data_IF_722165989165
#
_entry.id   IF_722165989165
#
_cell.length_a   1.000
_cell.length_b   1.000
_cell.length_c   1.000
_cell.angle_alpha   90.00
_cell.angle_beta   90.00
_cell.angle_gamma   90.00
#
_symmetry.space_group_name_H-M   'P 1'
#
loop_
_entity.id
_entity.type
_entity.pdbx_description
1 polymer ?
#
# COMPACT_ATOMS: atom_id res chain seq x y z
N UNK A 1 -18.19 2.57 30.24
CA UNK A 1 -18.88 3.30 29.24
C UNK A 1 -18.31 4.50 28.44
N UNK A 2 -17.58 4.31 27.36
CA UNK A 2 -16.90 4.92 26.80
C UNK A 2 -17.97 5.71 25.35
N UNK A 3 -17.88 7.26 25.62
CA UNK A 3 -19.13 8.27 24.61
C UNK A 3 -18.63 7.76 23.54
N UNK A 4 -19.28 8.58 22.45
CA UNK A 4 -19.01 8.59 21.10
C UNK A 4 -18.12 9.90 20.51
N UNK A 5 -17.52 9.46 19.36
CA UNK A 5 -17.16 10.48 18.86
C UNK A 5 -17.83 11.39 18.26
N UNK A 6 -17.58 12.58 17.94
CA UNK A 6 -18.48 13.34 16.99
C UNK A 6 -18.08 13.74 16.08
N UNK A 7 -19.07 13.99 14.76
CA UNK A 7 -19.05 14.16 13.89
C UNK A 7 -18.25 15.35 13.14
N UNK A 8 -17.60 15.29 11.80
CA UNK A 8 -17.03 16.19 10.76
C UNK A 8 -17.61 16.40 10.08
N UNK A 9 -17.68 18.13 9.73
CA UNK A 9 -18.79 18.82 8.98
C UNK A 9 -18.29 19.02 7.72
N UNK A 10 -19.24 18.89 6.97
CA UNK A 10 -19.63 19.16 4.83
C UNK A 10 -19.43 19.97 4.68
N UNK A 11 -19.28 20.72 3.92
CA UNK A 11 -19.90 21.46 2.62
C UNK A 11 -19.52 21.92 1.64
N UNK A 12 -20.01 21.64 0.33
CA UNK A 12 -19.47 21.88 -0.93
C UNK A 12 -19.32 20.25 -1.61
N UNK A 13 -20.23 20.52 -3.04
CA UNK A 13 -20.48 19.08 -3.25
C UNK A 13 -19.51 17.93 -3.77
N UNK A 14 -19.90 16.57 -3.19
CA UNK A 14 -18.68 15.92 -3.70
C UNK A 14 -19.09 14.89 -4.83
N UNK A 15 -17.85 14.80 -5.68
CA UNK A 15 -18.19 13.74 -6.56
C UNK A 15 -18.50 12.69 -5.54
N UNK A 16 -19.75 11.82 -5.61
CA UNK A 16 -20.22 11.07 -5.11
C UNK A 16 -19.28 9.65 -4.83
N UNK A 17 -18.84 9.47 -3.36
CA UNK A 17 -18.16 8.29 -2.82
C UNK A 17 -16.58 8.52 -2.66
N UNK A 18 -16.50 9.93 -2.65
CA UNK A 18 -14.83 10.96 -2.13
C UNK A 18 -14.91 10.84 -0.64
N UNK A 19 -14.05 10.43 -0.37
CA UNK A 19 -13.71 10.19 1.78
C UNK A 19 -12.10 10.01 1.60
N UNK A 20 -11.68 10.79 2.60
CA UNK A 20 -10.30 10.88 3.11
C UNK A 20 -9.99 10.80 5.00
N UNK A 21 -8.96 10.12 5.12
CA UNK A 21 -8.94 10.32 6.66
C UNK A 21 -7.61 10.98 7.22
N UNK A 22 -7.85 11.92 7.91
CA UNK A 22 -6.79 12.94 8.37
C UNK A 22 -6.65 12.76 9.80
N UNK A 23 -4.82 13.20 10.04
CA UNK A 23 -4.88 13.73 11.49
C UNK A 23 -5.82 14.87 11.92
N UNK A 24 -6.03 16.01 12.50
CA UNK A 24 -6.52 16.43 13.24
C UNK A 24 -5.97 17.80 12.87
N UNK A 25 -4.22 17.59 13.03
CA UNK A 25 -3.44 18.73 12.42
C UNK A 25 -3.34 18.92 11.19
N UNK A 26 -4.03 17.70 10.51
CA UNK A 26 -3.51 17.80 8.75
C UNK A 26 -2.63 17.38 8.17
N UNK A 27 -1.52 17.16 8.66
CA UNK A 27 0.39 16.43 8.51
C UNK A 27 -0.04 15.16 7.64
N UNK A 28 -0.83 14.38 8.20
CA UNK A 28 -1.16 12.73 7.81
C UNK A 28 -2.12 12.72 6.96
N UNK A 29 -2.10 11.93 6.43
CA UNK A 29 -3.75 11.21 5.70
C UNK A 29 -3.09 9.86 5.53
N UNK A 30 -3.97 8.86 5.95
CA UNK A 30 -4.16 7.43 6.74
C UNK A 30 -4.59 7.00 5.51
N UNK A 31 -5.74 7.42 4.58
CA UNK A 31 -6.15 6.83 3.66
C UNK A 31 -6.69 8.02 2.64
N UNK A 32 -7.05 7.62 1.53
CA UNK A 32 -8.10 8.40 0.54
C UNK A 32 -9.06 7.47 -0.37
N UNK A 33 -9.69 8.05 -0.73
CA UNK A 33 -10.55 7.02 -1.74
C UNK A 33 -11.62 7.89 -2.58
N UNK A 34 -11.66 7.43 -3.71
CA UNK A 34 -12.47 8.21 -5.05
C UNK A 34 -13.29 6.85 -5.52
N UNK A 35 -14.32 7.05 -5.88
CA UNK A 35 -15.32 6.22 -6.33
C UNK A 35 -16.31 6.64 -7.55
N UNK A 36 -15.72 6.64 -8.59
CA UNK A 36 -16.52 6.65 -10.06
C UNK A 36 -17.74 5.65 -10.64
N UNK A 37 -17.22 4.63 -10.30
CA UNK A 37 -17.98 3.14 -10.91
C UNK A 37 -18.61 2.10 -9.63
N UNK A 38 -19.73 2.53 -8.80
CA UNK A 38 -19.89 2.00 -7.57
C UNK A 38 -19.89 0.20 -7.48
N UNK A 39 -20.80 0.00 -8.79
CA UNK A 39 -20.67 -1.35 -9.31
C UNK A 39 -19.67 -2.30 -9.90
N UNK A 40 -18.35 -1.52 -9.99
CA UNK A 40 -17.38 -2.65 -10.40
C UNK A 40 -16.53 -2.64 -8.96
N UNK A 41 -15.65 -3.85 -9.27
CA UNK A 41 -14.47 -4.35 -8.61
C UNK A 41 -13.78 -2.77 -7.25
N UNK A 42 -12.89 -3.08 -6.73
CA UNK A 42 -12.11 -1.94 -5.92
C UNK A 42 -10.84 -2.56 -6.32
N UNK A 43 -9.95 -1.31 -6.09
CA UNK A 43 -8.31 -1.34 -6.01
C UNK A 43 -8.22 -0.44 -4.81
N UNK A 44 -7.34 -1.48 -3.78
CA UNK A 44 -6.58 -0.92 -2.77
C UNK A 44 -4.82 -0.62 -3.46
N UNK A 45 -4.51 0.64 -3.49
CA UNK A 45 -3.41 0.86 -3.75
C UNK A 45 -2.51 1.37 -2.41
N UNK A 46 -1.22 0.72 -2.22
CA UNK A 46 -0.16 1.03 -1.04
C UNK A 46 1.10 1.24 -1.70
N UNK A 47 0.87 3.03 -1.96
CA UNK A 47 1.98 4.09 -2.09
C UNK A 47 2.99 4.34 -1.17
N UNK A 48 4.25 5.26 -1.27
CA UNK A 48 5.18 5.22 -0.54
C UNK A 48 4.48 6.46 0.68
N UNK A 49 4.44 7.71 0.12
CA UNK A 49 3.60 8.46 1.10
C UNK A 49 2.47 9.55 0.46
N UNK A 50 1.68 10.13 1.00
CA UNK A 50 0.92 11.00 0.45
C UNK A 50 1.88 12.26 -0.03
N UNK A 51 0.90 13.03 -1.20
CA UNK A 51 0.85 14.02 -1.87
C UNK A 51 -0.20 15.27 -1.56
N UNK A 52 -0.16 16.01 -2.40
CA UNK A 52 -1.38 17.13 -1.88
C UNK A 52 -2.47 16.80 -2.34
N UNK A 53 -3.13 15.64 -2.62
CA UNK A 53 -4.11 15.31 -2.93
C UNK A 53 -5.55 15.40 -2.09
N UNK A 54 -6.54 15.77 -1.87
CA UNK A 54 -7.33 15.77 -0.62
C UNK A 54 -8.75 15.29 -1.13
N UNK A 55 -9.81 15.49 -0.54
CA UNK A 55 -11.54 15.01 -0.45
C UNK A 55 -11.46 15.42 -1.97
N UNK A 56 -11.54 16.95 -2.14
CA UNK A 56 -11.78 17.28 -3.69
C UNK A 56 -10.81 17.77 -4.29
N UNK A 57 -9.26 17.41 -4.22
CA UNK A 57 -8.34 17.92 -5.43
C UNK A 57 -7.58 16.46 -6.24
N UNK A 58 -7.45 16.16 -7.03
CA UNK A 58 -6.44 15.26 -7.41
C UNK A 58 -4.74 15.43 -7.83
N UNK A 59 -3.56 14.83 -7.08
CA UNK A 59 -2.60 15.37 -7.58
C UNK A 59 -2.31 14.79 -8.66
N UNK A 60 -1.01 14.66 -9.50
CA UNK A 60 -0.49 13.90 -10.62
C UNK A 60 -0.50 12.30 -10.34
N UNK A 61 -0.36 12.09 -9.34
CA UNK A 61 -0.27 10.39 -8.81
C UNK A 61 -1.83 9.91 -8.51
N UNK A 62 -2.36 10.64 -7.89
CA UNK A 62 -3.68 10.09 -7.83
C UNK A 62 -4.65 10.24 -9.38
N UNK A 63 -4.38 10.74 -9.70
CA UNK A 63 -4.88 10.99 -11.19
C UNK A 63 -4.26 9.45 -11.92
N UNK A 64 -3.09 9.21 -12.57
CA UNK A 64 -2.36 8.20 -12.86
C UNK A 64 -2.72 6.94 -12.10
N UNK A 65 -3.34 7.04 -10.94
CA UNK A 65 -3.68 5.58 -10.17
C UNK A 65 -5.11 4.88 -10.75
N UNK A 66 -6.11 6.54 -10.72
CA UNK A 66 -7.38 6.16 -11.33
C UNK A 66 -7.08 5.31 -12.72
N UNK A 67 -6.57 6.00 -13.66
CA UNK A 67 -6.09 6.20 -15.14
C UNK A 67 -6.08 4.44 -15.66
N UNK A 68 -4.92 3.90 -14.08
CA UNK A 68 -4.70 2.47 -13.91
C UNK A 68 -5.87 1.46 -13.98
N UNK A 69 -6.26 2.27 -12.58
CA UNK A 69 -7.30 1.24 -12.28
C UNK A 69 -8.80 1.43 -13.36
N UNK A 70 -9.18 2.41 -13.72
CA UNK A 70 -10.54 2.47 -14.68
C UNK A 70 -9.58 1.38 -15.96
N UNK A 71 -9.05 1.49 -16.44
CA UNK A 71 -8.15 0.58 -17.28
C UNK A 71 -8.35 -0.35 -17.31
N UNK A 72 -8.15 -1.08 -16.40
CA UNK A 72 -7.94 -2.51 -15.43
C UNK A 72 -9.76 -2.81 -14.91
N UNK A 73 -10.46 -2.34 -15.20
CA UNK A 73 -11.95 -2.31 -14.99
C UNK A 73 -12.46 -2.23 -13.56
N UNK A 74 -11.85 -1.52 -12.38
CA UNK A 74 -12.11 -0.85 -11.19
C UNK A 74 -12.49 0.26 -11.47
N UNK A 75 -13.86 0.54 -10.31
CA UNK A 75 -14.41 1.44 -9.70
C UNK A 75 -14.84 2.54 -8.95
N UNK A 76 -13.69 1.77 -8.43
CA UNK A 76 -13.33 2.39 -6.68
C UNK A 76 -11.85 2.17 -6.02
N UNK A 77 -11.09 2.88 -5.79
CA UNK A 77 -10.02 3.35 -5.76
C UNK A 77 -9.96 3.72 -4.06
N UNK A 78 -9.20 2.90 -3.56
CA UNK A 78 -8.47 3.44 -1.80
C UNK A 78 -7.03 3.63 -2.13
N UNK A 79 -6.69 4.43 -1.87
CA UNK A 79 -4.96 5.01 -1.64
C UNK A 79 -4.19 4.79 -0.01
N UNK A 80 -3.79 3.81 0.31
CA UNK A 80 -2.59 4.11 1.43
C UNK A 80 -1.31 3.94 0.92
N UNK A 81 -0.59 4.16 2.05
CA UNK A 81 0.54 4.75 2.42
C UNK A 81 1.73 4.05 3.64
N UNK A 82 2.97 3.43 2.84
CA UNK A 82 4.40 3.28 3.78
C UNK A 82 4.14 4.14 5.16
N UNK A 83 3.91 5.54 4.57
CA UNK A 83 4.18 6.71 5.71
C UNK A 83 3.01 7.94 5.28
N UNK A 84 2.43 7.82 6.10
CA UNK A 84 1.18 9.03 6.64
C UNK A 84 1.53 10.42 6.35
N UNK A 85 2.62 10.40 6.96
CA UNK A 85 2.92 11.87 6.15
C UNK A 85 2.78 12.59 4.97
N UNK A 86 2.01 13.71 5.18
CA UNK A 86 1.76 14.19 4.05
C UNK A 86 3.08 14.91 3.17
N UNK A 87 3.69 14.96 1.87
CA UNK A 87 4.96 15.70 1.42
C UNK A 87 4.67 15.35 -0.19
N UNK A 88 5.18 16.36 -1.26
CA UNK A 88 5.21 16.24 -2.47
C UNK A 88 6.52 15.50 -2.90
N UNK A 89 7.67 15.73 -1.91
CA UNK A 89 8.88 15.63 -1.75
C UNK A 89 9.30 14.31 -0.76
N UNK A 90 9.32 13.18 -1.43
CA UNK A 90 9.48 12.17 -0.58
C UNK A 90 10.97 12.09 0.51
N UNK A 91 11.84 13.00 0.42
CA UNK A 91 13.16 13.42 0.51
C UNK A 91 12.35 13.98 2.34
N UNK A 92 11.42 14.86 2.43
CA UNK A 92 11.38 15.28 3.27
C UNK A 92 11.09 14.45 4.70
N UNK A 93 10.50 13.05 4.38
CA UNK A 93 10.65 12.03 5.48
C UNK A 93 11.73 11.73 6.18
N UNK A 94 12.93 12.05 6.06
CA UNK A 94 13.91 11.86 6.20
C UNK A 94 14.21 13.05 7.97
N UNK A 95 13.19 14.12 7.38
CA UNK A 95 13.74 14.90 8.50
C UNK A 95 12.05 15.17 9.60
N UNK A 96 11.44 14.42 8.91
CA UNK A 96 9.88 13.91 10.47
C UNK A 96 10.42 13.36 11.06
N UNK A 97 9.85 13.49 12.28
CA UNK A 97 10.26 12.40 13.45
C UNK A 97 9.49 11.29 13.71
N UNK A 98 8.08 11.44 13.24
CA UNK A 98 7.17 10.50 13.00
C UNK A 98 6.68 10.04 11.53
N UNK A 99 7.75 10.02 10.54
CA UNK A 99 7.05 9.77 8.98
C UNK A 99 5.80 9.22 8.89
N UNK A 100 5.47 7.74 9.65
CA UNK A 100 4.53 6.63 9.74
C UNK A 100 3.59 7.47 10.17
N UNK A 101 3.35 8.05 11.03
CA UNK A 101 1.89 8.75 11.64
C UNK A 101 0.98 7.58 12.19
N UNK A 102 0.79 7.49 13.55
CA UNK A 102 0.42 7.20 14.57
C UNK A 102 -0.78 6.00 13.98
N UNK A 103 -1.75 6.20 13.32
CA UNK A 103 -3.23 5.36 12.66
C UNK A 103 -2.38 4.75 11.67
N UNK A 104 -1.98 4.84 10.81
CA UNK A 104 -1.07 4.66 9.56
C UNK A 104 -1.04 2.67 9.64
N UNK A 105 -0.21 2.16 10.64
CA UNK A 105 -0.69 0.53 10.35
C UNK A 105 -1.88 0.38 10.43
N UNK A 106 -2.64 0.71 11.31
CA UNK A 106 -4.27 -0.01 12.09
C UNK A 106 -4.67 0.53 10.80
N UNK A 107 -4.83 1.67 10.12
CA UNK A 107 -5.49 1.73 8.61
C UNK A 107 -5.12 0.29 7.70
N UNK A 108 -3.94 0.46 7.81
CA UNK A 108 -3.23 -0.55 6.77
C UNK A 108 -3.52 -1.85 6.92
N UNK A 109 -4.24 -2.31 8.19
CA UNK A 109 -4.26 -3.51 8.91
C UNK A 109 -6.13 -3.95 8.64
N UNK A 110 -6.60 -2.67 9.19
CA UNK A 110 -8.39 -2.77 8.48
C UNK A 110 -8.34 -2.74 6.57
N UNK A 111 -7.78 -2.55 6.19
CA UNK A 111 -7.97 -2.31 4.58
C UNK A 111 -7.12 -3.67 4.06
N UNK A 112 -6.28 -4.07 4.62
CA UNK A 112 -5.69 -5.55 4.17
C UNK A 112 -6.66 -6.53 4.65
N UNK A 113 -7.29 -6.63 6.18
CA UNK A 113 -8.09 -7.64 5.96
C UNK A 113 -9.38 -7.47 5.49
N UNK A 114 -9.93 -6.55 5.55
CA UNK A 114 -11.13 -6.60 3.93
C UNK A 114 -10.32 -7.03 2.93
N UNK A 115 -10.10 -7.05 2.49
CA UNK A 115 -8.96 -7.47 0.82
C UNK A 115 -8.95 -8.77 1.53
N UNK A 116 -8.81 -9.10 2.52
CA UNK A 116 -8.59 -10.86 2.50
C UNK A 116 -9.75 -11.75 2.63
N UNK A 117 -10.92 -10.97 3.63
CA UNK A 117 -12.00 -11.40 2.72
C UNK A 117 -13.13 -11.51 2.03
N UNK A 118 -12.80 -10.44 0.73
CA UNK A 118 -13.72 -9.76 -0.21
C UNK A 118 -12.83 -10.55 -1.63
N UNK A 119 -13.62 -10.96 -2.24
CA UNK A 119 -13.42 -11.43 -3.87
C UNK A 119 -13.50 -10.17 -4.32
N UNK A 120 -14.69 -9.45 -4.32
CA UNK A 120 -14.43 -7.87 -5.30
C UNK A 120 -13.15 -7.11 -4.91
N UNK A 121 -12.73 -7.43 -4.35
CA UNK A 121 -11.24 -6.12 -4.03
C UNK A 121 -9.97 -7.30 -4.11
N UNK A 122 -8.79 -5.59 -5.15
CA UNK A 122 -7.55 -6.47 -5.60
C UNK A 122 -6.98 -5.36 -4.39
N UNK A 123 -5.56 -6.20 -4.07
CA UNK A 123 -4.20 -5.03 -3.64
C UNK A 123 -3.40 -5.38 -4.56
N UNK A 124 -2.95 -3.64 -4.78
CA UNK A 124 -1.74 -3.38 -5.65
C UNK A 124 -0.69 -2.67 -4.60
N UNK A 125 0.85 -2.88 -4.43
CA UNK A 125 1.24 -2.15 -3.97
C UNK A 125 2.43 -1.58 -5.05
N UNK A 126 3.05 -0.38 -4.74
CA UNK A 126 3.72 0.58 -5.89
C UNK A 126 4.22 1.90 -4.97
N UNK A 127 5.36 1.35 -4.17
CA UNK A 127 5.76 2.36 -3.03
C UNK A 127 7.27 2.68 -3.51
N UNK A 128 7.86 1.84 -4.45
CA UNK A 128 9.10 2.47 -4.92
C UNK A 128 10.19 2.27 -4.98
N UNK A 129 11.19 2.53 -4.32
CA UNK A 129 12.85 2.28 -4.27
C UNK A 129 13.19 2.78 -2.36
N UNK A 130 12.15 4.02 -2.40
CA UNK A 130 12.24 4.84 -1.22
C UNK A 130 11.58 3.50 0.04
N UNK A 131 10.80 3.24 -0.09
CA UNK A 131 10.13 2.14 1.08
C UNK A 131 11.02 1.26 1.21
N UNK A 132 12.15 1.43 1.11
CA UNK A 132 13.11 0.72 2.58
C UNK A 132 13.54 1.30 2.84
N UNK A 133 13.18 2.69 3.57
CA UNK A 133 13.65 3.97 4.48
C UNK A 133 12.40 3.21 5.82
N UNK A 134 13.91 3.23 6.97
CA UNK A 134 12.92 2.53 8.06
C UNK A 134 12.53 1.32 7.81
N UNK A 135 13.17 0.03 7.02
CA UNK A 135 12.74 -0.98 7.10
C UNK A 135 11.46 -0.80 6.43
N UNK A 136 10.84 0.47 6.61
CA UNK A 136 8.92 0.21 6.08
C UNK A 136 8.31 -1.00 5.54
N UNK A 137 9.06 -1.28 4.53
CA UNK A 137 8.30 -2.25 3.05
C UNK A 137 8.07 -3.52 3.64
N UNK A 138 9.38 -3.89 4.48
CA UNK A 138 9.59 -5.03 5.47
C UNK A 138 8.64 -5.05 6.41
N UNK A 139 8.18 -4.46 7.12
CA UNK A 139 7.60 -4.00 8.53
C UNK A 139 6.03 -4.33 7.86
N UNK A 140 5.32 -3.93 6.59
CA UNK A 140 3.99 -3.56 5.52
C UNK A 140 4.14 -5.03 5.09
N UNK A 141 4.70 -5.71 4.60
CA UNK A 141 5.31 -7.49 4.41
C UNK A 141 4.75 -7.58 5.70
N UNK A 142 5.41 -7.33 6.58
CA UNK A 142 4.75 -8.88 7.80
C UNK A 142 3.40 -8.32 8.21
N UNK A 143 3.46 -7.10 8.28
CA UNK A 143 1.74 -6.99 8.38
C UNK A 143 0.94 -7.60 7.76
N UNK A 144 1.25 -7.85 6.40
CA UNK A 144 0.49 -8.70 5.11
C UNK A 144 0.48 -9.92 5.21
N UNK A 145 1.27 -10.47 5.91
CA UNK A 145 1.35 -11.94 6.19
C UNK A 145 -0.16 -12.75 6.47
N UNK A 146 -0.58 -12.12 7.32
CA UNK A 146 -1.98 -12.61 8.28
C UNK A 146 -2.56 -12.58 7.30
N UNK A 147 -3.28 -11.33 6.46
CA UNK A 147 -4.47 -11.16 5.92
C UNK A 147 -4.07 -12.33 4.04
N UNK A 148 -2.47 -12.20 3.65
CA UNK A 148 -2.45 -12.91 2.59
C UNK A 148 -2.89 -14.62 2.74
N UNK A 149 -2.21 -15.19 4.16
CA UNK A 149 -2.88 -16.35 4.30
C UNK A 149 -4.05 -16.85 4.75
N UNK A 150 -4.56 -15.67 5.05
CA UNK A 150 -6.37 -15.64 5.29
C UNK A 150 -6.96 -15.85 3.51
N UNK A 151 -6.25 -14.82 2.69
CA UNK A 151 -7.05 -14.91 1.51
C UNK A 151 -6.69 -16.38 0.72
N UNK A 152 -5.60 -16.49 0.83
CA UNK A 152 -5.31 -18.18 0.36
C UNK A 152 -6.26 -19.22 0.65
N UNK A 153 -6.21 -19.13 1.89
CA UNK A 153 -6.91 -20.20 2.85
C UNK A 153 -8.59 -20.69 1.98
N UNK A 154 -9.04 -18.85 2.38
CA UNK A 154 -10.30 -18.59 2.12
C UNK A 154 -10.63 -18.12 1.10
N UNK A 155 -10.06 -17.93 0.10
CA UNK A 155 -10.32 -17.44 -1.59
C UNK A 155 -9.29 -17.91 -2.13
N UNK A 156 -8.78 -18.93 -2.20
CA UNK A 156 -7.88 -20.20 -2.99
C UNK A 156 -7.79 -19.23 -4.50
N UNK A 157 -8.95 -19.30 -5.27
CA UNK A 157 -8.87 -18.90 -6.66
C UNK A 157 -8.49 -17.52 -6.95
N UNK A 158 -8.49 -16.52 -5.84
CA UNK A 158 -8.78 -14.82 -5.62
C UNK A 158 -6.95 -14.59 -5.99
N UNK A 159 -6.35 -13.66 -6.39
CA UNK A 159 -4.75 -13.29 -6.35
C UNK A 159 -4.91 -12.85 -4.94
N UNK A 160 -2.98 -12.81 -4.92
CA UNK A 160 -2.54 -11.81 -4.05
C UNK A 160 -2.02 -10.63 -4.52
N UNK A 161 -1.26 -10.34 -3.53
CA UNK A 161 -1.04 -8.60 -3.26
C UNK A 161 -0.51 -8.53 -5.20
N UNK A 162 -0.31 -7.67 -5.61
CA UNK A 162 -0.12 -7.61 -7.06
C UNK A 162 0.99 -6.25 -7.03
N UNK A 163 1.39 -6.15 -8.46
CA UNK A 163 2.90 -4.83 -8.45
C UNK A 163 2.72 -4.93 -9.83
N UNK A 164 3.32 -3.94 -10.65
CA UNK A 164 3.68 -3.58 -12.07
C UNK A 164 4.63 -4.15 -12.18
N UNK A 165 5.58 -4.77 -11.69
CA UNK A 165 7.17 -5.20 -11.63
C UNK A 165 7.99 -4.35 -10.66
N UNK A 166 9.22 -4.40 -10.58
CA UNK A 166 10.27 -4.52 -9.70
C UNK A 166 10.94 -3.20 -9.85
N UNK A 167 11.84 -2.24 -9.09
CA UNK A 167 12.93 -1.76 -9.15
C UNK A 167 14.01 -2.59 -8.98
N UNK A 168 15.32 -1.93 -9.40
CA UNK A 168 16.33 -2.57 -8.75
C UNK A 168 16.78 -2.57 -7.76
N UNK A 169 16.47 -2.35 -6.68
CA UNK A 169 16.41 -2.62 -4.94
C UNK A 169 15.09 -3.72 -4.87
N UNK A 170 14.48 -4.55 -5.59
CA UNK A 170 13.20 -5.17 -5.29
C UNK A 170 12.44 -4.97 -4.65
N UNK A 171 12.11 -3.30 -4.69
CA UNK A 171 10.80 -3.19 -4.37
C UNK A 171 9.86 -2.79 -5.42
N UNK A 172 8.27 -2.90 -4.79
CA UNK A 172 7.28 -2.23 -6.34
C UNK A 172 7.77 -1.12 -6.76
N UNK A 173 7.52 -1.22 -8.10
CA UNK A 173 7.82 -0.01 -9.23
C UNK A 173 6.28 0.61 -8.91
N UNK A 174 6.96 2.28 -8.84
CA UNK A 174 6.22 3.05 -8.42
C UNK A 174 5.44 3.47 -10.04
N UNK A 175 3.92 3.43 -9.83
CA UNK A 175 3.26 4.07 -11.43
C UNK A 175 3.56 5.01 -11.99
N UNK A 176 3.76 6.30 -11.62
CA UNK A 176 4.22 7.44 -11.87
C UNK A 176 4.56 7.50 -13.36
N UNK A 177 5.72 6.41 -13.71
CA UNK A 177 6.69 6.31 -14.68
C UNK A 177 6.20 4.85 -15.52
N UNK A 178 5.65 4.11 -15.37
CA UNK A 178 4.94 3.10 -15.77
C UNK A 178 4.48 3.11 -17.14
N UNK A 179 4.37 2.48 -18.03
CA UNK A 179 3.87 2.41 -19.19
C UNK A 179 2.41 2.25 -18.93
N UNK A 180 1.17 2.98 -20.09
CA UNK A 180 -0.08 2.61 -19.53
C UNK A 180 -0.93 1.63 -19.55
N UNK A 181 -0.07 1.35 -20.57
CA UNK A 181 -0.83 -0.65 -20.93
C UNK A 181 0.05 -1.58 -20.14
N UNK A 182 1.04 -1.34 -18.89
CA UNK A 182 0.71 -1.83 -17.93
C UNK A 182 0.08 -3.04 -17.56
N UNK A 183 0.15 -4.08 -17.05
CA UNK A 183 -0.36 -5.07 -16.15
C UNK A 183 -0.07 -5.27 -15.05
N UNK A 184 -1.27 -5.33 -14.07
CA UNK A 184 -0.80 -6.23 -12.94
C UNK A 184 -0.05 -7.22 -13.24
N UNK A 185 0.65 -7.84 -12.31
CA UNK A 185 1.04 -9.11 -12.50
C UNK A 185 1.28 -9.64 -10.38
N UNK A 186 1.44 -10.96 -10.35
CA UNK A 186 1.36 -10.63 -8.69
C UNK A 186 2.85 -10.38 -8.13
N UNK A 187 2.72 -10.02 -6.66
CA UNK A 187 3.63 -9.47 -6.17
C UNK A 187 4.50 -10.76 -5.98
N UNK A 188 5.94 -10.11 -6.24
CA UNK A 188 7.06 -10.81 -5.55
C UNK A 188 7.84 -10.55 -4.62
N UNK A 189 7.56 -11.01 -3.13
CA UNK A 189 8.48 -10.30 -1.95
C UNK A 189 10.30 -10.81 -2.52
N UNK A 190 11.26 -9.66 -2.58
CA UNK A 190 12.45 -10.26 -2.36
C UNK A 190 12.92 -10.67 -1.34
N UNK A 191 13.10 -12.25 -1.89
CA UNK A 191 13.02 -13.02 -0.69
C UNK A 191 13.87 -12.36 0.70
N UNK A 192 14.07 -12.86 1.70
CA UNK A 192 15.07 -12.82 2.82
C UNK A 192 15.63 -13.51 2.46
N UNK A 193 17.04 -12.81 1.92
CA UNK A 193 17.99 -13.50 1.61
C UNK A 193 18.47 -14.04 3.18
N UNK A 194 17.84 -15.35 3.87
CA UNK A 194 18.66 -16.13 4.99
C UNK A 194 20.13 -16.21 4.81
N UNK A 195 21.09 -15.88 4.73
CA UNK A 195 22.72 -15.92 4.51
C UNK A 195 22.71 -17.41 5.52
N UNK A 196 22.74 -18.17 4.54
CA UNK A 196 23.14 -19.86 5.42
C UNK A 196 24.49 -19.55 5.59
N UNK A 197 25.16 -19.60 6.78
CA UNK A 197 27.00 -19.61 6.87
C UNK A 197 27.11 -20.65 6.05
N UNK A 198 28.56 -20.42 5.92
CA UNK A 198 28.81 -21.51 4.67
C UNK A 198 29.28 -22.69 6.23
N UNK A 199 28.70 -24.27 6.62
CA UNK A 199 28.68 -24.90 7.41
C UNK A 199 30.42 -24.82 7.22
N UNK A 200 31.24 -24.75 7.99
CA UNK A 200 32.83 -25.19 8.03
C UNK A 200 32.88 -26.43 8.13
N UNK A 201 33.03 -27.53 6.98
CA UNK A 201 33.38 -28.79 7.07
C UNK A 201 34.75 -28.79 7.59
N UNK A 202 34.36 -29.19 9.17
CA UNK A 202 35.78 -30.32 9.77
C UNK A 202 37.07 -30.92 9.09
N UNK A 203 37.92 -30.56 8.89
CA UNK A 203 38.82 -31.72 8.37
C UNK A 203 38.56 -33.48 8.69
N UNK A 204 38.03 -33.84 7.65
CA UNK A 204 38.46 -35.68 7.96
C UNK A 204 39.84 -35.66 8.65
N UNK A 205 39.80 -36.66 9.09
CA UNK A 205 41.50 -36.76 10.16
C UNK A 205 41.60 -38.54 9.73
N UNK A 206 42.46 -38.89 8.17
CA UNK A 206 42.35 -39.97 8.34
C UNK A 206 43.82 -40.37 8.51
N UNK A 207 43.12 -41.73 9.65
CA UNK A 207 44.82 -42.21 10.38
C UNK A 207 44.75 -43.59 9.97
N UNK A 208 45.70 -44.11 9.70
CA UNK A 208 46.36 -45.61 9.51
C UNK A 208 45.80 -46.82 10.05
#
# INVERSE_FOLDING_TARGET
>A
MARPVREFSTFADPISGSDAGFSADGLYRWWLRRQWEPQKRRLIFIGLNPSRANARHDDPTLRRLIDFADRWGFGDLVVLNLFARISPDPAALRVVGDPVGANANAVLWHWASQWSMDASIDLWCGWGEKGAFLHRSRQVQNLLNAPCHHRQSELPQERGPLMLGLTRGGQPRHPLYAAKDRRLVPLVWAESCTIRHPETRLPVSDSY
#
